data_IF_732724026872
#
_entry.id   IF_732724026872
#
_cell.length_a   1.000
_cell.length_b   1.000
_cell.length_c   1.000
_cell.angle_alpha   90.00
_cell.angle_beta   90.00
_cell.angle_gamma   90.00
#
_symmetry.space_group_name_H-M   'P 1'
#
loop_
_entity.id
_entity.type
_entity.pdbx_description
1 polymer ?
#
# COMPACT_ATOMS: atom_id res chain seq x y z
N UNK A 1 -11.30 -2.29 -10.24
CA UNK A 1 -11.45 -1.66 -9.09
C UNK A 1 -10.30 -1.32 -8.35
N UNK A 2 -9.23 -0.49 -8.44
CA UNK A 2 -8.48 -0.28 -8.07
C UNK A 2 -8.63 -0.25 -6.12
N UNK A 3 -7.54 -1.32 -5.36
CA UNK A 3 -7.80 -1.05 -4.41
C UNK A 3 -6.30 -1.21 -3.18
N UNK A 4 -6.35 -0.67 -2.43
CA UNK A 4 -4.49 -0.46 -1.42
C UNK A 4 -5.39 -0.83 -0.39
N UNK A 5 -4.30 -1.64 0.61
CA UNK A 5 -4.10 -1.59 2.30
C UNK A 5 -3.47 -1.30 2.77
N UNK A 6 -3.31 -0.51 3.87
CA UNK A 6 -2.00 -0.71 4.76
C UNK A 6 -2.57 -1.93 5.74
N UNK A 7 -1.05 -2.15 6.08
CA UNK A 7 -0.94 -3.46 6.38
C UNK A 7 0.35 -2.84 7.59
N UNK A 8 0.39 -3.24 8.96
CA UNK A 8 0.90 -3.16 10.69
C UNK A 8 0.93 -4.16 10.71
N UNK A 9 2.72 -4.83 10.59
CA UNK A 9 3.07 -5.68 11.11
C UNK A 9 2.94 -5.60 12.87
N UNK A 10 2.17 -6.62 13.59
CA UNK A 10 1.42 -6.02 14.91
C UNK A 10 3.09 -6.08 15.65
N UNK A 11 3.19 -5.68 16.63
CA UNK A 11 4.39 -5.38 17.73
C UNK A 11 5.29 -4.95 16.90
N UNK A 12 5.38 -4.52 15.74
CA UNK A 12 6.87 -3.91 15.00
C UNK A 12 6.48 -2.64 14.39
N UNK A 13 7.07 -1.80 14.17
CA UNK A 13 7.07 -0.32 13.46
C UNK A 13 7.49 -0.51 11.59
N UNK A 14 7.29 -1.59 10.99
CA UNK A 14 7.16 -2.51 10.16
C UNK A 14 5.25 -1.89 9.53
N UNK A 15 5.83 -1.36 8.45
CA UNK A 15 4.62 -0.93 7.50
C UNK A 15 4.35 -1.01 6.03
N UNK A 16 3.30 -2.06 5.82
CA UNK A 16 3.59 -2.08 4.30
C UNK A 16 2.52 -1.37 3.76
N UNK A 17 2.35 -0.97 2.27
CA UNK A 17 1.48 -0.55 1.92
C UNK A 17 1.32 -1.27 0.39
N UNK A 18 0.06 -2.61 0.66
CA UNK A 18 -0.45 -2.87 -0.84
C UNK A 18 -1.20 -2.23 -1.61
N UNK A 19 -0.56 -2.64 -3.21
CA UNK A 19 -1.31 -2.01 -4.05
C UNK A 19 -2.14 -3.25 -5.37
N UNK A 20 -3.69 -3.77 -4.77
CA UNK A 20 -4.08 -4.72 -5.28
C UNK A 20 -4.20 -4.24 -7.06
N UNK A 21 -3.85 -5.43 -7.90
CA UNK A 21 -3.71 -5.74 -8.86
C UNK A 21 -5.28 -5.16 -9.56
N UNK A 22 -6.09 -5.29 -9.13
CA UNK A 22 -7.95 -5.42 -9.50
C UNK A 22 -8.33 -6.97 -9.04
N UNK A 23 -7.49 -8.20 -9.04
CA UNK A 23 -8.15 -9.81 -8.77
C UNK A 23 -8.37 -9.32 -6.94
N UNK A 24 -9.56 -10.21 -7.09
CA UNK A 24 -9.51 -10.69 -5.08
C UNK A 24 -8.61 -11.18 -4.32
N UNK A 25 -7.81 -10.68 -3.56
CA UNK A 25 -6.96 -11.76 -2.40
C UNK A 25 -5.68 -11.24 -2.80
N UNK A 26 -5.06 -11.42 -2.03
CA UNK A 26 -3.31 -10.73 -2.04
C UNK A 26 -2.26 -11.89 -3.17
N UNK A 27 -1.86 -11.45 -4.04
CA UNK A 27 -0.42 -11.85 -4.56
C UNK A 27 0.27 -11.66 -5.58
N UNK A 28 1.44 -11.44 -4.54
CA UNK A 28 2.62 -10.74 -4.27
C UNK A 28 3.61 -11.20 -5.17
N UNK A 29 3.19 -11.98 -6.74
CA UNK A 29 3.61 -11.69 -7.72
C UNK A 29 2.73 -10.86 -8.82
N UNK A 30 1.68 -10.39 -8.47
CA UNK A 30 1.20 -9.32 -9.41
C UNK A 30 0.69 -8.14 -8.43
N UNK A 31 0.76 -8.00 -7.25
CA UNK A 31 0.40 -6.82 -6.48
C UNK A 31 1.63 -6.33 -6.14
N UNK A 32 1.83 -5.18 -6.04
CA UNK A 32 2.57 -4.00 -5.48
C UNK A 32 2.74 -3.85 -4.16
N UNK A 33 4.04 -4.55 -3.37
CA UNK A 33 4.13 -4.41 -2.08
C UNK A 33 5.53 -3.22 -1.86
N UNK A 34 4.62 -2.12 -1.05
CA UNK A 34 6.03 -1.17 -0.84
C UNK A 34 6.20 -1.03 0.83
N UNK A 35 7.07 -1.34 1.25
CA UNK A 35 8.04 -1.10 2.47
C UNK A 35 7.85 0.19 2.68
N UNK A 36 6.96 0.65 4.02
CA UNK A 36 7.07 1.57 4.82
C UNK A 36 7.68 1.93 5.87
N UNK A 37 8.31 1.14 5.93
CA UNK A 37 9.04 1.01 7.76
C UNK A 37 10.07 2.14 7.86
N UNK A 38 9.69 2.51 8.66
CA UNK A 38 10.47 3.67 9.31
C UNK A 38 10.16 5.30 8.35
N UNK A 39 8.96 5.07 7.96
CA UNK A 39 8.45 6.60 7.85
C UNK A 39 7.19 7.24 8.84
N UNK A 40 8.12 8.21 9.06
CA UNK A 40 7.75 9.12 9.84
C UNK A 40 6.56 10.18 9.66
N UNK A 41 5.73 10.65 10.36
CA UNK A 41 4.59 11.59 10.53
C UNK A 41 3.19 10.90 9.66
N UNK A 42 1.87 11.61 9.69
CA UNK A 42 0.74 10.85 9.61
C UNK A 42 1.54 10.26 7.98
N UNK A 43 0.29 9.18 8.07
CA UNK A 43 -0.29 8.21 7.08
C UNK A 43 -1.18 9.28 5.86
N UNK A 44 -0.83 9.49 4.66
CA UNK A 44 -2.42 10.02 3.94
C UNK A 44 -3.73 8.99 4.24
N UNK A 45 -4.64 9.68 4.25
CA UNK A 45 -5.73 9.02 4.27
C UNK A 45 -5.75 8.16 2.99
N UNK A 46 -6.62 6.63 3.02
CA UNK A 46 -7.02 5.65 2.33
C UNK A 46 -8.36 5.91 1.25
N UNK A 47 -7.08 6.82 0.42
CA UNK A 47 -8.79 7.47 -0.64
C UNK A 47 -8.12 6.70 -1.97
N UNK A 48 -8.65 6.32 -2.97
CA UNK A 48 -8.02 5.95 -4.54
C UNK A 48 -7.49 6.85 -5.16
N UNK A 49 -6.07 6.13 -5.53
CA UNK A 49 -4.78 7.22 -5.91
C UNK A 49 -5.20 7.34 -7.25
N UNK A 50 -5.19 8.07 -8.31
CA UNK A 50 -5.32 8.43 -9.51
C UNK A 50 -4.03 7.95 -9.82
N UNK A 51 -3.96 7.25 -10.80
CA UNK A 51 -2.99 6.64 -11.73
C UNK A 51 -1.64 7.61 -11.80
N UNK A 52 -1.92 8.91 -12.13
CA UNK A 52 -0.97 9.97 -12.63
C UNK A 52 -0.51 10.45 -11.25
N UNK A 53 -0.76 9.80 -9.80
CA UNK A 53 0.03 10.30 -9.02
C UNK A 53 1.49 9.68 -8.74
N UNK A 54 1.78 8.88 -9.81
CA UNK A 54 2.96 7.88 -9.38
C UNK A 54 4.33 8.19 -10.06
N UNK A 55 4.48 9.25 -11.26
CA UNK A 55 5.17 9.61 -11.49
C UNK A 55 5.29 11.40 -12.17
N UNK A 56 6.30 11.92 -11.87
CA UNK A 56 6.86 13.26 -12.62
C UNK A 56 7.52 13.10 -13.33
#
# INVERSE_FOLDING_TARGET
>A
MNSAALVRVANTTTTYLIINDGTGGFQSANDLVINLTGLTGSLPALVPIPVNSFFV
#
